data_IF_248169739265
#
_entry.id   IF_248169739265
#
_cell.length_a   1.000
_cell.length_b   1.000
_cell.length_c   1.000
_cell.angle_alpha   90.00
_cell.angle_beta   90.00
_cell.angle_gamma   90.00
#
_symmetry.space_group_name_H-M   'P 1'
#
loop_
_entity.id
_entity.type
_entity.pdbx_description
1 polymer ?
#
# COMPACT_ATOMS: atom_id res chain seq x y z
N UNK A 1 -3.91 -8.95 -10.02
CA UNK A 1 -3.30 -8.51 -8.61
C UNK A 1 -3.38 -9.67 -7.82
N UNK A 2 -5.25 -9.62 -7.57
CA UNK A 2 -5.36 -9.86 -6.16
C UNK A 2 -5.58 -11.98 -6.78
N UNK A 3 -5.56 -12.19 -7.51
CA UNK A 3 -5.29 -13.66 -8.17
C UNK A 3 -3.77 -13.94 -8.10
N UNK A 4 -2.57 -13.28 -8.00
CA UNK A 4 -2.05 -13.21 -8.25
C UNK A 4 -1.37 -13.21 -6.73
N UNK A 5 -1.86 -12.73 -5.71
CA UNK A 5 -1.31 -12.67 -3.94
C UNK A 5 -2.00 -13.78 -3.62
N UNK A 6 -2.99 -14.99 -3.95
CA UNK A 6 -3.31 -15.96 -3.23
C UNK A 6 -4.83 -15.92 -2.91
N UNK A 7 -5.84 -15.20 -3.72
CA UNK A 7 -6.59 -14.88 -3.91
C UNK A 7 -7.78 -15.52 -5.17
N UNK A 8 -8.28 -16.18 -4.10
CA UNK A 8 -9.83 -17.24 -5.46
C UNK A 8 -10.76 -16.61 -5.61
N UNK A 9 -11.77 -16.41 -6.59
CA UNK A 9 -12.76 -16.23 -6.74
C UNK A 9 -13.04 -13.85 -6.55
N UNK A 10 -12.39 -14.05 -7.01
CA UNK A 10 -12.24 -12.04 -7.11
C UNK A 10 -13.52 -11.54 -7.59
N UNK A 11 -14.86 -10.77 -7.06
CA UNK A 11 -15.28 -10.25 -7.17
C UNK A 11 -15.50 -8.80 -6.74
N UNK A 12 -15.02 -7.92 -7.82
CA UNK A 12 -14.83 -6.19 -7.64
C UNK A 12 -16.09 -5.47 -7.95
N UNK A 13 -16.98 -5.31 -6.88
CA UNK A 13 -18.08 -4.52 -6.42
C UNK A 13 -17.46 -3.49 -5.85
N UNK A 14 -17.72 -2.49 -7.05
CA UNK A 14 -17.12 -0.69 -6.79
C UNK A 14 -17.99 -0.19 -5.95
N UNK A 15 -19.58 -0.91 -5.29
CA UNK A 15 -20.37 -0.18 -4.55
C UNK A 15 -20.76 -1.52 -3.58
N UNK A 16 -20.18 -1.59 -2.43
CA UNK A 16 -21.16 -2.76 -1.81
C UNK A 16 -21.19 -2.11 -0.19
N UNK A 17 -22.51 -2.57 0.29
CA UNK A 17 -22.70 -2.17 1.46
C UNK A 17 -22.78 -3.04 2.22
N UNK A 18 -22.06 -3.14 3.52
CA UNK A 18 -22.23 -4.68 4.29
C UNK A 18 -22.44 -3.72 5.57
N UNK A 19 -23.23 -4.58 6.36
CA UNK A 19 -24.21 -3.97 7.42
C UNK A 19 -24.49 -2.69 7.36
N UNK A 20 -23.75 -1.58 8.08
CA UNK A 20 -23.96 -0.04 7.86
C UNK A 20 -22.90 0.82 7.39
N UNK A 21 -22.11 0.49 6.84
CA UNK A 21 -20.42 0.88 6.13
C UNK A 21 -21.17 0.44 4.88
N UNK A 22 -20.94 1.61 4.50
CA UNK A 22 -20.91 2.03 2.46
C UNK A 22 -19.26 1.85 2.20
N UNK A 23 -19.10 0.81 1.13
CA UNK A 23 -17.29 0.83 0.83
C UNK A 23 -17.45 1.09 -0.41
N UNK A 24 -16.43 2.05 -0.95
CA UNK A 24 -16.15 2.36 -2.13
C UNK A 24 -14.82 1.45 -2.85
N UNK A 25 -15.17 0.69 -3.72
CA UNK A 25 -14.19 -0.52 -4.33
C UNK A 25 -13.96 -1.73 -2.87
N UNK A 26 -15.13 -2.05 -2.98
CA UNK A 26 -14.47 -3.54 -2.18
C UNK A 26 -14.03 -4.69 -2.86
N UNK A 27 -12.94 -5.28 -2.98
CA UNK A 27 -12.73 -6.58 -3.27
C UNK A 27 -12.90 -7.27 -2.35
N UNK A 28 -14.23 -8.91 -2.73
CA UNK A 28 -14.54 -9.43 -1.97
C UNK A 28 -13.84 -10.65 -2.64
N UNK A 29 -12.99 -11.32 -1.54
CA UNK A 29 -12.71 -12.53 -1.76
C UNK A 29 -13.39 -13.70 -0.62
N UNK A 30 -13.72 -14.72 -2.01
CA UNK A 30 -14.22 -16.05 -1.26
C UNK A 30 -13.76 -16.37 0.05
N UNK A 31 -12.21 -16.92 -0.71
CA UNK A 31 -11.12 -17.73 -0.22
C UNK A 31 -9.57 -17.41 -0.13
N UNK A 32 -9.21 -17.03 0.75
CA UNK A 32 -7.77 -16.41 0.92
C UNK A 32 -6.94 -17.62 2.21
N UNK A 33 -6.15 -18.03 0.91
CA UNK A 33 -5.20 -19.09 1.75
C UNK A 33 -4.60 -18.32 3.06
N UNK A 34 -4.39 -19.18 4.33
CA UNK A 34 -4.07 -18.35 5.40
C UNK A 34 -2.10 -18.06 4.91
N UNK A 35 -1.86 -18.47 3.98
CA UNK A 35 -0.40 -18.27 3.99
C UNK A 35 0.04 -17.14 3.16
N UNK A 36 -1.01 -16.78 2.57
CA UNK A 36 -1.10 -15.59 1.45
C UNK A 36 -1.76 -14.69 1.95
N UNK A 37 -2.74 -14.25 3.16
CA UNK A 37 -2.89 -13.15 3.76
C UNK A 37 -1.61 -12.02 4.15
N UNK A 38 -0.30 -12.14 4.15
CA UNK A 38 0.62 -11.07 3.83
C UNK A 38 0.62 -10.37 2.79
N UNK A 39 0.51 -11.52 1.67
CA UNK A 39 0.40 -10.74 -0.04
C UNK A 39 -0.50 -10.29 0.01
N UNK A 40 -1.70 -10.55 -0.29
CA UNK A 40 -3.37 -10.12 -0.05
C UNK A 40 -3.08 -8.49 0.29
N UNK A 41 -3.10 -8.71 1.46
CA UNK A 41 -2.82 -7.09 2.52
C UNK A 41 -2.07 -6.36 1.90
N UNK A 42 -0.87 -6.42 1.28
CA UNK A 42 0.07 -5.59 0.95
C UNK A 42 -0.48 -5.83 -0.45
N UNK A 43 -1.35 -6.13 -1.21
CA UNK A 43 -1.55 -5.34 -2.77
C UNK A 43 -1.93 -4.32 -2.70
N UNK A 44 -3.18 -4.16 -1.94
CA UNK A 44 -3.19 -2.36 -1.67
C UNK A 44 -2.01 -1.34 -2.04
N UNK A 45 -1.49 -1.68 -1.04
CA UNK A 45 -0.20 -1.05 -1.36
C UNK A 45 1.10 -0.98 -2.46
N UNK A 46 1.19 -2.25 -3.19
CA UNK A 46 1.57 -2.16 -4.42
C UNK A 46 0.91 -1.26 -5.83
N UNK A 47 -0.92 -1.29 -5.33
CA UNK A 47 -0.88 -0.56 -6.22
C UNK A 47 -1.11 1.05 -6.02
N UNK A 48 -0.61 1.34 -4.74
CA UNK A 48 -0.73 2.67 -4.33
C UNK A 48 1.10 3.12 -5.15
N UNK A 49 2.18 2.08 -4.91
CA UNK A 49 3.40 2.21 -4.97
C UNK A 49 3.39 2.65 -6.89
N UNK A 50 2.77 1.74 -7.13
CA UNK A 50 2.35 2.01 -9.35
C UNK A 50 1.77 3.55 -8.85
N UNK A 51 0.56 3.68 -8.51
CA UNK A 51 0.32 5.16 -8.60
C UNK A 51 1.09 6.39 -8.40
N UNK A 52 1.67 6.11 -7.43
CA UNK A 52 3.16 6.91 -7.36
C UNK A 52 4.06 7.46 -8.17
N UNK A 53 5.11 6.23 -8.85
CA UNK A 53 5.82 5.88 -10.20
C UNK A 53 5.12 7.00 -11.30
N UNK A 54 3.41 6.67 -12.01
CA UNK A 54 2.57 7.29 -13.33
C UNK A 54 2.38 9.07 -12.06
N UNK A 55 2.02 9.03 -11.04
CA UNK A 55 2.44 10.44 -10.54
C UNK A 55 3.53 11.03 -10.24
N UNK A 56 4.59 11.17 -10.35
CA UNK A 56 5.82 10.69 -10.15
C UNK A 56 6.03 11.38 -11.55
N UNK A 57 6.17 10.67 -12.86
CA UNK A 57 6.00 10.95 -14.09
C UNK A 57 5.55 12.06 -14.62
N UNK A 58 4.33 11.91 -14.18
CA UNK A 58 3.25 12.87 -14.94
C UNK A 58 3.56 14.59 -13.56
N UNK A 59 3.98 14.45 -12.80
CA UNK A 59 4.41 15.77 -12.18
C UNK A 59 5.74 16.31 -13.03
N UNK A 60 6.62 15.43 -13.13
CA UNK A 60 7.76 15.50 -13.45
C UNK A 60 7.64 16.43 -15.48
N UNK A 61 6.16 15.92 -16.03
CA UNK A 61 5.99 16.27 -17.32
C UNK A 61 5.68 17.28 -17.34
N UNK A 62 4.74 17.65 -16.20
CA UNK A 62 3.69 18.95 -16.20
C UNK A 62 3.46 18.89 -14.53
N UNK A 63 3.76 20.21 -14.12
CA UNK A 63 3.67 20.83 -12.77
C UNK A 63 2.35 21.24 -12.10
N UNK A 64 1.47 20.84 -12.88
CA UNK A 64 -0.04 20.83 -12.21
C UNK A 64 -0.18 20.93 -10.63
N UNK A 65 -0.99 21.95 -10.15
CA UNK A 65 -1.99 21.70 -8.94
C UNK A 65 -2.64 20.32 -8.79
N UNK A 66 -3.12 19.46 -9.73
CA UNK A 66 -4.07 18.03 -9.34
C UNK A 66 -2.83 17.37 -9.93
N UNK A 67 -1.42 17.14 -10.19
CA UNK A 67 -0.38 16.08 -10.71
C UNK A 67 0.47 16.19 -9.17
N UNK A 68 0.45 17.79 -8.56
CA UNK A 68 1.05 18.05 -6.98
C UNK A 68 0.77 17.34 -6.35
N UNK A 69 -0.67 17.55 -6.24
CA UNK A 69 -1.74 16.89 -5.22
C UNK A 69 -2.05 15.17 -5.21
N UNK A 70 -1.56 14.88 -6.65
CA UNK A 70 -1.71 13.19 -6.81
C UNK A 70 -0.59 12.43 -6.31
N UNK A 71 0.83 13.15 -6.71
CA UNK A 71 1.89 13.15 -6.11
C UNK A 71 1.98 13.20 -4.89
N UNK A 72 1.00 13.98 -3.72
CA UNK A 72 1.91 14.41 -3.09
C UNK A 72 0.91 13.01 -1.62
N UNK A 73 -0.32 13.02 -2.05
CA UNK A 73 -1.49 11.83 -2.08
C UNK A 73 -0.62 10.09 -1.87
N UNK A 74 -0.48 9.96 -3.08
CA UNK A 74 -0.03 8.72 -3.42
C UNK A 74 1.60 8.65 -2.95
N UNK A 75 2.21 9.57 -2.37
CA UNK A 75 3.58 8.94 -1.79
C UNK A 75 3.00 8.78 -0.29
N UNK A 76 2.21 9.25 -0.29
CA UNK A 76 2.34 9.43 1.87
C UNK A 76 0.74 8.78 2.29
N UNK A 77 0.33 7.63 1.37
CA UNK A 77 -1.15 7.05 1.50
C UNK A 77 -0.61 6.04 2.52
N UNK A 78 0.52 4.96 2.34
CA UNK A 78 0.64 4.26 3.23
C UNK A 78 0.89 4.54 4.68
N UNK A 79 1.69 5.50 4.54
CA UNK A 79 2.26 6.20 5.83
C UNK A 79 0.37 6.64 6.84
N UNK A 80 -0.31 7.82 6.29
CA UNK A 80 -1.48 7.78 6.32
C UNK A 80 -2.26 6.53 7.07
N UNK A 81 -2.54 5.56 6.11
CA UNK A 81 -2.99 4.00 6.84
C UNK A 81 -2.41 3.93 7.64
N UNK A 82 -1.08 3.59 7.49
CA UNK A 82 -0.46 2.52 8.55
C UNK A 82 -0.53 3.70 9.97
N UNK A 83 -0.70 5.04 10.16
CA UNK A 83 -0.84 5.41 10.96
C UNK A 83 -2.35 5.74 11.58
N UNK A 84 -2.96 5.57 10.88
CA UNK A 84 -4.25 5.45 11.23
C UNK A 84 -5.29 4.08 11.54
N UNK A 85 -4.36 3.09 11.18
CA UNK A 85 -4.16 2.03 11.43
C UNK A 85 -3.97 1.62 12.89
N UNK A 86 -2.94 1.92 13.12
CA UNK A 86 -2.12 1.41 14.48
C UNK A 86 -2.74 2.33 15.62
N UNK A 87 -2.43 3.85 15.42
CA UNK A 87 -2.34 4.75 16.39
C UNK A 87 -3.77 5.19 16.74
N UNK A 88 -4.91 5.53 15.70
CA UNK A 88 -5.49 6.95 15.53
C UNK A 88 -7.01 5.79 15.27
N UNK A 89 -7.81 4.58 15.07
CA UNK A 89 -8.68 4.01 14.98
C UNK A 89 -8.71 3.29 16.66
N UNK A 90 -10.03 3.52 17.07
CA UNK A 90 -10.15 3.23 18.21
C UNK A 90 -10.31 1.78 18.77
N UNK A 91 -10.66 0.88 17.42
CA UNK A 91 -10.67 -0.40 17.33
C UNK A 91 -9.55 -1.64 16.29
N UNK A 92 -9.16 -2.08 16.86
CA UNK A 92 -8.04 -2.90 15.96
C UNK A 92 -8.98 -3.38 15.43
N UNK A 93 -8.93 -3.15 14.12
CA UNK A 93 -9.79 -4.21 12.97
C UNK A 93 -8.84 -5.11 12.26
N UNK A 94 -8.71 -6.56 11.78
CA UNK A 94 -7.77 -6.83 10.51
C UNK A 94 -8.02 -6.91 9.31
N UNK A 95 -9.15 -6.40 9.05
CA UNK A 95 -9.68 -5.72 7.88
C UNK A 95 -8.85 -4.51 7.13
N UNK A 96 -8.02 -3.65 8.33
CA UNK A 96 -7.22 -2.68 7.79
C UNK A 96 -5.80 -3.58 7.37
N UNK A 97 -5.25 -3.49 6.05
CA UNK A 97 -3.99 -4.08 6.10
C UNK A 97 -2.63 -4.12 6.97
N UNK A 98 -2.42 -2.88 7.47
CA UNK A 98 -1.53 -2.70 8.67
C UNK A 98 -1.33 -3.95 9.30
N UNK A 99 -2.96 -4.16 10.30
CA UNK A 99 -2.88 -4.90 11.14
C UNK A 99 -3.49 -6.27 10.85
N UNK A 100 -3.85 -6.65 9.92
CA UNK A 100 -3.87 -8.09 8.84
C UNK A 100 -2.52 -8.31 8.73
N UNK A 101 -1.30 -7.96 8.31
CA UNK A 101 0.08 -7.59 7.92
C UNK A 101 0.88 -8.17 9.28
N UNK A 102 0.31 -7.32 10.42
CA UNK A 102 0.97 -7.50 11.64
C UNK A 102 0.51 -8.97 12.34
N UNK A 103 -0.67 -8.71 12.20
CA UNK A 103 -1.44 -10.18 13.00
C UNK A 103 -0.93 -11.43 11.57
N UNK A 104 -0.88 -11.44 10.98
CA UNK A 104 -0.70 -12.92 9.79
C UNK A 104 0.81 -13.50 9.96
N UNK A 105 2.23 -12.01 10.16
CA UNK A 105 3.55 -12.00 9.45
C UNK A 105 3.85 -12.45 11.09
N UNK A 106 3.70 -11.46 12.52
CA UNK A 106 3.84 -11.71 13.74
C UNK A 106 5.15 -10.39 13.38
N UNK A 107 4.99 -9.26 12.25
CA UNK A 107 6.30 -8.06 12.34
C UNK A 107 5.20 -7.24 13.47
N UNK A 108 6.18 -6.55 13.80
CA UNK A 108 5.68 -5.13 14.98
C UNK A 108 4.98 -4.12 14.39
N UNK A 109 4.33 -3.93 14.70
CA UNK A 109 3.48 -2.22 14.26
C UNK A 109 4.86 -1.12 13.83
N UNK A 110 5.85 -1.67 15.07
CA UNK A 110 6.69 -0.15 14.73
C UNK A 110 7.45 -0.36 14.07
N UNK A 111 7.70 -1.44 13.27
CA UNK A 111 8.57 -2.39 11.98
C UNK A 111 7.95 -1.43 10.57
N UNK A 112 6.43 -1.99 10.77
CA UNK A 112 5.48 -1.53 9.50
C UNK A 112 5.50 -0.31 9.26
N UNK A 113 5.22 0.75 10.50
CA UNK A 113 5.33 1.59 10.57
C UNK A 113 6.62 2.51 10.08
N UNK A 114 7.75 1.76 10.55
CA UNK A 114 9.01 2.09 10.23
C UNK A 114 9.06 2.14 8.60
N UNK A 115 8.61 1.20 8.40
CA UNK A 115 8.74 1.12 7.07
C UNK A 115 7.97 1.63 6.04
N UNK A 116 7.17 2.25 6.02
CA UNK A 116 5.97 3.05 5.53
C UNK A 116 6.38 4.50 5.49
N UNK A 117 6.91 5.25 6.81
CA UNK A 117 7.85 6.34 6.71
C UNK A 117 9.22 6.14 5.82
N UNK A 118 10.34 4.89 5.90
CA UNK A 118 10.98 5.35 5.08
C UNK A 118 10.69 4.64 3.97
N UNK A 119 9.41 4.48 3.14
CA UNK A 119 9.18 4.60 1.78
C UNK A 119 8.86 5.82 1.15
N UNK A 120 7.83 7.12 2.65
CA UNK A 120 7.54 8.22 1.97
C UNK A 120 8.40 9.03 2.16
N UNK A 121 10.04 8.77 2.88
CA UNK A 121 10.80 9.60 2.87
C UNK A 121 11.71 9.65 1.40
N UNK A 122 12.00 8.26 1.07
CA UNK A 122 12.71 7.74 0.02
C UNK A 122 11.82 8.72 -1.23
N UNK A 123 10.66 8.42 -1.14
CA UNK A 123 9.93 8.96 -2.58
C UNK A 123 9.66 10.34 -2.48
N UNK A 124 9.54 11.53 -1.26
CA UNK A 124 10.15 12.51 -0.98
C UNK A 124 11.62 13.10 -1.48
N UNK A 125 12.61 12.30 -0.80
CA UNK A 125 13.89 12.62 -1.75
C UNK A 125 13.61 11.89 -3.26
N UNK A 126 12.96 11.47 -4.01
CA UNK A 126 13.22 11.17 -5.41
C UNK A 126 12.35 12.57 -6.12
N UNK A 127 11.69 13.08 -5.77
CA UNK A 127 10.77 14.17 -5.41
C UNK A 127 11.56 15.71 -5.37
N UNK A 128 12.53 15.46 -4.18
CA UNK A 128 13.57 16.97 -4.17
C UNK A 128 14.33 17.05 -5.29
N UNK A 129 15.30 15.95 -5.37
CA UNK A 129 16.38 15.65 -6.19
C UNK A 129 16.06 15.38 -7.53
N UNK A 130 14.88 15.36 -8.01
CA UNK A 130 14.12 15.12 -9.48
C UNK A 130 15.27 13.70 -9.61
N UNK A 131 16.03 13.05 -9.50
CA UNK A 131 16.99 11.64 -9.08
C UNK A 131 16.35 10.46 -8.40
N UNK A 132 16.22 9.27 -9.53
CA UNK A 132 15.35 8.20 -8.66
C UNK A 132 16.87 7.22 -8.74
N UNK A 133 17.66 7.79 -7.33
CA UNK A 133 18.83 7.06 -7.01
C UNK A 133 18.12 6.18 -5.95
N UNK A 134 17.67 5.98 -5.20
CA UNK A 134 16.55 4.91 -3.94
C UNK A 134 15.52 4.84 -4.60
N UNK A 135 14.62 3.93 -5.26
CA UNK A 135 13.61 3.63 -5.38
C UNK A 135 12.78 2.58 -4.66
N UNK A 136 12.02 3.11 -3.20
CA UNK A 136 11.52 1.80 -2.65
C UNK A 136 10.52 1.12 -3.54
N UNK A 137 10.80 -0.39 -3.37
CA UNK A 137 9.62 -1.28 -3.70
C UNK A 137 9.06 -2.43 -2.56
N UNK A 138 7.77 -3.11 -3.04
CA UNK A 138 7.96 -4.08 -2.62
C UNK A 138 8.22 -5.13 -3.29
N UNK A 139 8.41 -6.35 -2.71
CA UNK A 139 8.68 -8.02 -3.32
C UNK A 139 7.66 -8.65 -2.26
N UNK A 140 6.66 -9.23 -3.70
CA UNK A 140 5.37 -9.49 -3.24
C UNK A 140 5.91 -11.28 -4.19
N UNK A 141 5.73 -12.54 -3.29
CA UNK A 141 5.18 -13.62 -3.84
C UNK A 141 4.33 -14.29 -3.31
N UNK A 142 3.15 -15.59 -3.37
CA UNK A 142 2.13 -15.66 -2.67
C UNK A 142 2.44 -16.00 -1.45
N UNK A 143 3.66 -16.46 -1.36
CA UNK A 143 4.56 -16.67 0.52
C UNK A 143 5.13 -15.73 1.15
N UNK A 144 5.27 -14.74 0.67
CA UNK A 144 6.23 -13.80 0.86
C UNK A 144 6.40 -12.20 0.32
N UNK A 145 6.44 -11.62 1.58
CA UNK A 145 6.50 -9.79 1.41
C UNK A 145 7.92 -9.50 1.48
N UNK A 146 8.30 -8.44 1.20
CA UNK A 146 9.70 -7.64 1.59
C UNK A 146 9.30 -6.47 1.07
N UNK A 147 9.91 -5.32 1.62
CA UNK A 147 10.74 -4.11 1.42
C UNK A 147 11.95 -3.83 1.04
N UNK A 148 12.06 -3.24 -0.25
CA UNK A 148 13.45 -3.06 -1.08
C UNK A 148 13.73 -1.95 -1.35
N UNK A 149 15.24 -1.60 -1.75
CA UNK A 149 15.70 -0.16 -2.36
C UNK A 149 16.34 -0.60 -3.30
N UNK A 150 15.74 -0.33 -4.54
CA UNK A 150 17.12 -0.47 -5.75
C UNK A 150 17.53 1.14 -5.83
N UNK A 151 18.53 0.93 -6.24
CA UNK A 151 19.66 1.24 -6.83
C UNK A 151 20.09 1.19 -8.12
N UNK A 152 19.54 2.19 -9.06
CA UNK A 152 20.26 1.93 -10.14
C UNK A 152 21.80 2.83 -10.53
N UNK A 153 22.71 1.97 -10.79
CA UNK A 153 23.74 2.04 -11.02
C UNK A 153 24.27 2.41 -12.71
#
# INVERSE_FOLDING_TARGET
MADEVGAEGNDLNFFKKDKDSFFLGLSTVTHIDQKARPSYHLAGELASSYTFELALKRYREVNTTYNSALLFFSMTDFLWYTTYAFYLSPHEDEKFDPIGISKSTGISRDAIFFVSLTQSALNALRVYTKKDRLIPYFVVDRYFIGFSVKVPF
#
